data_IF_753016064734
#
_entry.id   IF_753016064734
#
_cell.length_a   1.000
_cell.length_b   1.000
_cell.length_c   1.000
_cell.angle_alpha   90.00
_cell.angle_beta   90.00
_cell.angle_gamma   90.00
#
_symmetry.space_group_name_H-M   'P 1'
#
loop_
_entity.id
_entity.type
_entity.pdbx_description
1 polymer ?
#
# COMPACT_ATOMS: atom_id res chain seq x y z
N UNK A 1 -19.10 13.00 -13.90
CA UNK A 1 -17.60 13.85 -14.30
C UNK A 1 -16.80 12.28 -14.00
N UNK A 2 -15.40 12.10 -14.54
CA UNK A 2 -14.69 11.31 -13.79
C UNK A 2 -13.54 11.91 -13.90
N UNK A 3 -12.88 11.30 -12.82
CA UNK A 3 -11.24 11.71 -12.62
C UNK A 3 -10.33 11.49 -13.89
N UNK A 4 -9.55 12.85 -14.30
CA UNK A 4 -8.60 12.83 -15.25
C UNK A 4 -7.20 12.50 -14.41
N UNK A 5 -6.21 11.18 -15.45
CA UNK A 5 -4.59 11.21 -14.50
C UNK A 5 -3.70 11.68 -15.29
N UNK A 6 -2.92 12.09 -15.04
CA UNK A 6 -1.55 12.55 -15.88
C UNK A 6 -0.63 10.87 -15.31
N UNK A 7 0.07 10.75 -16.58
CA UNK A 7 1.09 9.16 -16.69
C UNK A 7 1.96 9.56 -16.95
N UNK A 8 3.10 9.08 -15.89
CA UNK A 8 4.56 9.18 -16.07
C UNK A 8 5.52 7.87 -16.14
N UNK A 9 6.43 8.04 -16.69
CA UNK A 9 7.50 6.77 -16.61
C UNK A 9 9.04 7.65 -16.15
N UNK A 10 9.95 6.50 -15.65
CA UNK A 10 11.33 6.44 -15.69
C UNK A 10 11.46 5.90 -17.00
N UNK A 11 13.16 6.05 -17.56
CA UNK A 11 13.53 5.51 -18.00
C UNK A 11 13.89 3.82 -17.11
N UNK A 12 14.41 3.02 -18.26
CA UNK A 12 14.70 1.42 -17.54
C UNK A 12 15.84 1.62 -16.49
N UNK A 13 16.74 2.15 -16.85
CA UNK A 13 18.13 2.30 -15.84
C UNK A 13 17.31 3.05 -14.39
N UNK A 14 17.09 4.02 -14.15
CA UNK A 14 16.04 4.97 -13.67
C UNK A 14 15.56 3.96 -12.64
N UNK A 15 14.15 3.58 -13.23
CA UNK A 15 13.52 2.27 -13.10
C UNK A 15 14.00 0.87 -12.03
N UNK A 16 14.97 0.90 -12.24
CA UNK A 16 15.76 -0.87 -11.72
C UNK A 16 16.48 0.05 -10.64
N UNK A 17 17.37 1.30 -10.71
CA UNK A 17 17.66 2.00 -9.51
C UNK A 17 17.11 2.13 -8.19
N UNK A 18 16.00 2.65 -8.73
CA UNK A 18 15.04 3.35 -7.47
C UNK A 18 14.60 2.12 -7.19
N UNK A 19 13.83 0.98 -7.27
CA UNK A 19 13.46 -0.34 -7.23
C UNK A 19 14.49 -0.90 -6.25
N UNK A 20 15.93 -0.83 -6.49
CA UNK A 20 17.11 -1.64 -6.00
C UNK A 20 17.03 -1.03 -4.56
N UNK A 21 17.28 0.41 -4.76
CA UNK A 21 16.95 0.93 -3.33
C UNK A 21 16.17 1.39 -2.49
N UNK A 22 14.60 1.16 -2.96
CA UNK A 22 13.85 0.74 -2.46
C UNK A 22 13.81 -0.35 -1.66
N UNK A 23 14.35 -1.84 -2.45
CA UNK A 23 14.11 -2.40 -1.86
C UNK A 23 15.50 -3.10 -1.00
N UNK A 24 16.52 -1.95 -0.58
CA UNK A 24 17.52 -2.03 0.30
C UNK A 24 16.84 -1.38 1.15
N UNK A 25 16.88 -0.31 1.11
CA UNK A 25 16.88 0.96 2.25
C UNK A 25 15.15 0.32 2.86
N UNK A 26 14.31 0.03 2.48
CA UNK A 26 13.00 -0.03 3.20
C UNK A 26 12.30 -1.68 2.76
N UNK A 27 12.34 -2.13 1.89
CA UNK A 27 11.46 -3.05 1.11
C UNK A 27 11.94 -4.62 1.98
N UNK A 28 13.29 -4.90 1.90
CA UNK A 28 13.63 -5.72 2.91
C UNK A 28 13.50 -5.02 4.45
N UNK A 29 13.95 -4.29 5.20
CA UNK A 29 13.27 -3.99 6.95
C UNK A 29 11.95 -4.32 6.80
N UNK A 30 10.73 -3.82 5.71
CA UNK A 30 9.76 -3.24 6.07
C UNK A 30 9.17 -4.77 5.81
N UNK A 31 9.77 -6.04 5.11
CA UNK A 31 9.06 -7.35 5.24
C UNK A 31 9.84 -8.26 6.45
N UNK A 32 10.69 -8.51 7.19
CA UNK A 32 11.32 -8.70 7.98
C UNK A 32 10.66 -7.82 9.12
N UNK A 33 10.36 -6.80 9.66
CA UNK A 33 9.48 -6.28 10.65
C UNK A 33 8.29 -7.04 10.91
N UNK A 34 7.68 -7.38 9.32
CA UNK A 34 6.10 -7.91 9.07
C UNK A 34 6.20 -9.03 9.25
N UNK A 35 7.52 -10.04 9.35
CA UNK A 35 7.59 -11.50 9.48
C UNK A 35 7.47 -11.59 11.08
N UNK A 36 8.78 -10.70 11.42
CA UNK A 36 8.14 -10.47 13.20
C UNK A 36 7.26 -10.64 13.81
N UNK A 37 6.30 -9.27 13.54
CA UNK A 37 5.12 -9.51 13.92
C UNK A 37 4.03 -10.59 13.47
N UNK A 38 4.21 -10.70 12.51
CA UNK A 38 3.13 -11.92 12.59
C UNK A 38 3.55 -13.38 13.52
N UNK A 39 4.95 -13.61 13.09
CA UNK A 39 5.18 -14.63 14.22
C UNK A 39 5.46 -14.22 15.65
N UNK A 40 5.26 -13.32 16.13
CA UNK A 40 5.33 -13.10 17.39
C UNK A 40 3.62 -13.27 17.56
N UNK A 41 2.99 -13.14 16.86
CA UNK A 41 1.24 -13.27 17.39
C UNK A 41 0.51 -14.67 16.83
N UNK A 42 1.80 -15.20 16.33
CA UNK A 42 1.51 -16.81 15.95
C UNK A 42 -0.03 -16.92 14.63
N UNK A 43 0.25 -15.58 13.21
CA UNK A 43 -0.52 -15.02 12.45
C UNK A 43 0.43 -15.39 11.22
N UNK A 44 -0.89 -16.01 10.40
CA UNK A 44 -0.19 -16.70 9.18
C UNK A 44 -0.18 -15.33 7.81
N UNK A 45 -0.76 -14.33 7.91
CA UNK A 45 -1.40 -13.09 7.48
C UNK A 45 -1.99 -11.81 8.15
N UNK A 46 -2.26 -10.79 7.56
CA UNK A 46 -2.92 -9.57 7.71
C UNK A 46 -3.81 -9.35 7.30
N UNK A 47 -4.83 -7.89 7.39
CA UNK A 47 -5.62 -7.43 6.65
C UNK A 47 -5.24 -5.73 7.01
N UNK A 48 -4.61 -5.33 5.72
CA UNK A 48 -4.51 -3.73 5.82
C UNK A 48 -5.59 -2.96 5.44
N UNK A 49 -5.41 -1.44 5.71
CA UNK A 49 -6.26 -0.54 4.94
C UNK A 49 -5.20 0.22 4.67
N UNK A 50 -5.54 1.33 3.47
CA UNK A 50 -5.06 2.37 3.49
C UNK A 50 -5.60 3.81 3.48
N UNK A 51 -5.02 4.64 4.18
CA UNK A 51 -5.16 6.00 4.62
C UNK A 51 -4.59 6.94 3.85
N UNK A 52 -4.70 7.97 2.81
CA UNK A 52 -3.62 8.96 2.16
C UNK A 52 -2.10 8.29 1.98
N UNK A 53 -2.04 7.39 1.51
CA UNK A 53 -1.13 6.69 1.04
C UNK A 53 -0.40 5.98 2.15
N UNK A 54 -1.09 6.09 3.10
CA UNK A 54 -0.15 5.74 4.72
C UNK A 54 -1.10 3.71 4.84
N UNK A 55 -0.26 3.07 5.08
CA UNK A 55 -0.94 1.45 5.19
C UNK A 55 -1.12 1.29 6.73
N UNK A 56 -1.97 0.79 7.22
CA UNK A 56 -2.40 0.27 8.68
C UNK A 56 -2.88 -0.91 8.45
N UNK A 57 -1.80 -2.24 9.40
CA UNK A 57 -2.60 -3.12 9.63
C UNK A 57 -3.87 -3.47 10.97
N UNK A 58 -5.16 -4.08 10.64
CA UNK A 58 -6.40 -3.53 11.13
C UNK A 58 -6.78 -5.10 11.54
N UNK A 59 -6.56 -6.05 11.14
CA UNK A 59 -6.57 -7.43 11.79
C UNK A 59 -5.13 -8.11 11.47
N UNK A 60 -5.29 -9.53 12.15
CA UNK A 60 -4.30 -10.72 11.99
C UNK A 60 -5.54 -11.91 11.23
N UNK A 61 -4.67 -12.26 10.52
CA UNK A 61 -4.94 -13.61 9.76
C UNK A 61 -4.51 -15.12 10.62
N UNK A 62 -5.60 -16.05 11.14
CA UNK A 62 -4.78 -16.84 11.75
C UNK A 62 -5.63 -18.36 11.61
N UNK A 63 -4.91 -19.64 11.41
CA UNK A 63 -5.34 -20.66 11.26
C UNK A 63 -6.28 -20.93 12.17
N UNK A 64 -7.44 -21.90 12.29
CA UNK A 64 -8.50 -22.43 12.74
C UNK A 64 -7.91 -22.82 14.58
N UNK A 65 -6.91 -23.85 15.24
CA UNK A 65 -6.03 -24.18 16.18
C UNK A 65 -5.63 -22.92 17.11
N UNK A 66 -5.16 -21.76 16.17
CA UNK A 66 -4.69 -20.42 17.06
C UNK A 66 -5.48 -20.13 18.50
N UNK A 67 -5.07 -20.26 19.81
CA UNK A 67 -5.59 -19.71 20.64
C UNK A 67 -5.38 -17.98 20.22
N UNK A 68 -6.40 -17.10 20.66
CA UNK A 68 -6.55 -15.94 20.25
C UNK A 68 -7.41 -15.11 21.25
N UNK A 69 -7.44 -16.18 22.63
CA UNK A 69 -7.95 -15.59 23.58
C UNK A 69 -9.36 -14.92 23.34
N UNK A 70 -9.69 -13.85 24.19
CA UNK A 70 -10.87 -13.16 24.00
C UNK A 70 -11.22 -12.37 22.85
N UNK A 71 -10.45 -12.49 21.92
CA UNK A 71 -10.28 -11.37 20.96
C UNK A 71 -11.21 -11.66 19.59
N UNK A 72 -11.64 -10.52 19.20
CA UNK A 72 -12.61 -10.76 18.40
C UNK A 72 -12.45 -11.89 16.63
N UNK A 73 -12.88 -12.57 16.66
CA UNK A 73 -12.92 -13.89 15.75
C UNK A 73 -13.98 -14.21 14.42
N UNK A 74 -13.99 -13.28 13.50
CA UNK A 74 -14.57 -13.63 12.43
C UNK A 74 -13.92 -14.67 11.11
N UNK A 75 -15.25 -15.08 10.57
CA UNK A 75 -14.95 -16.32 9.54
C UNK A 75 -13.76 -15.36 8.25
N UNK A 76 -13.26 -15.34 7.98
CA UNK A 76 -12.57 -14.92 6.95
C UNK A 76 -12.74 -15.51 5.51
N UNK A 77 -13.21 -15.02 4.02
CA UNK A 77 -13.18 -15.80 3.00
C UNK A 77 -11.57 -16.32 2.61
N UNK A 78 -10.67 -16.30 3.04
CA UNK A 78 -8.99 -16.27 2.64
C UNK A 78 -8.78 -17.88 3.30
N UNK A 79 -7.59 -18.18 2.74
CA UNK A 79 -7.04 -19.42 2.82
C UNK A 79 -5.54 -19.13 2.85
N UNK A 80 -5.03 -20.06 3.49
CA UNK A 80 -3.27 -19.71 3.42
C UNK A 80 -3.09 -20.75 2.18
N UNK A 81 -1.80 -20.85 2.11
CA UNK A 81 -0.96 -21.88 0.60
C UNK A 81 -1.22 -23.10 0.69
N UNK A 82 -1.69 -23.99 1.82
CA UNK A 82 -1.61 -25.19 1.97
C UNK A 82 -3.73 -25.43 2.10
N UNK A 83 -4.02 -24.20 1.60
CA UNK A 83 -5.59 -24.55 1.39
C UNK A 83 -6.90 -24.08 2.78
N UNK A 84 -6.10 -23.82 3.79
CA UNK A 84 -6.73 -23.30 5.39
C UNK A 84 -7.27 -22.65 5.33
N UNK A 85 -8.62 -22.40 5.88
CA UNK A 85 -9.26 -21.47 5.98
C UNK A 85 -8.76 -20.62 7.06
N UNK A 86 -8.63 -18.80 6.89
CA UNK A 86 -7.96 -18.44 7.43
C UNK A 86 -9.33 -17.53 8.95
N UNK A 87 -9.15 -17.13 9.82
CA UNK A 87 -9.74 -16.61 10.54
C UNK A 87 -9.36 -14.95 10.65
N UNK A 88 -10.29 -13.91 10.42
CA UNK A 88 -9.85 -12.50 10.97
C UNK A 88 -9.98 -12.58 12.11
N UNK A 89 -8.75 -11.87 12.89
CA UNK A 89 -8.59 -12.24 14.54
C UNK A 89 -8.24 -10.23 14.55
N UNK A 90 -9.54 -9.33 15.32
CA UNK A 90 -9.12 -8.08 16.16
C UNK A 90 -9.18 -7.78 17.23
N UNK A 91 -8.60 -6.96 17.50
CA UNK A 91 -8.68 -6.57 19.52
C UNK A 91 -10.32 -6.27 20.18
N UNK A 92 -10.27 -6.99 20.75
CA UNK A 92 -11.32 -6.94 21.75
C UNK A 92 -11.10 -5.98 22.91
N UNK A 93 -10.81 -4.83 23.28
CA UNK A 93 -10.06 -4.16 23.93
C UNK A 93 -10.86 -3.99 25.21
N UNK A 94 -12.21 -4.87 25.73
CA UNK A 94 -12.50 -5.08 26.83
C UNK A 94 -12.07 -5.96 28.12
N UNK A 95 -11.22 -7.18 27.24
CA UNK A 95 -10.33 -7.81 28.01
C UNK A 95 -8.83 -7.86 27.88
N UNK A 96 -8.10 -8.46 28.39
CA UNK A 96 -6.38 -8.27 28.81
C UNK A 96 -5.97 -8.42 27.64
N UNK A 97 -6.33 -9.67 27.19
CA UNK A 97 -5.84 -10.45 25.30
C UNK A 97 -5.83 -9.16 24.43
N UNK A 98 -6.52 -8.70 24.24
CA UNK A 98 -7.25 -7.06 23.15
C UNK A 98 -6.74 -6.11 23.51
N UNK A 99 -6.25 -5.85 24.73
CA UNK A 99 -5.77 -4.57 24.97
C UNK A 99 -4.03 -4.89 24.70
N UNK A 100 -3.37 -6.26 24.70
CA UNK A 100 -2.65 -6.76 24.05
C UNK A 100 -2.18 -6.64 22.95
N UNK A 101 -2.85 -6.72 22.16
CA UNK A 101 -3.13 -7.13 20.82
C UNK A 101 -3.36 -5.99 20.12
N UNK A 102 -3.57 -5.06 20.35
CA UNK A 102 -4.38 -3.43 20.02
C UNK A 102 -2.80 -2.66 20.54
N UNK A 103 -2.19 -2.77 21.50
CA UNK A 103 -1.13 -2.47 21.47
C UNK A 103 0.11 -2.64 20.50
N UNK A 104 0.33 -3.93 19.84
CA UNK A 104 1.05 -4.63 19.28
C UNK A 104 0.95 -4.01 17.73
N UNK A 105 -1.06 -3.88 17.10
CA UNK A 105 -0.70 -3.04 16.43
C UNK A 105 -0.53 -1.81 16.17
N UNK A 106 -0.68 -1.07 16.96
CA UNK A 106 0.17 0.29 17.17
C UNK A 106 1.45 0.61 17.18
N UNK A 107 1.85 -0.41 17.79
CA UNK A 107 3.55 -0.46 17.57
C UNK A 107 4.30 -0.93 16.08
N UNK A 108 3.23 -1.79 15.96
CA UNK A 108 4.09 -2.45 14.17
C UNK A 108 3.15 -0.66 13.30
N UNK A 109 2.10 -0.22 13.68
CA UNK A 109 1.54 0.63 12.27
C UNK A 109 2.83 2.08 12.39
N UNK A 110 2.99 2.03 14.12
CA UNK A 110 4.23 2.98 13.79
C UNK A 110 5.38 3.10 13.22
N UNK A 111 6.11 1.98 13.56
CA UNK A 111 6.91 0.85 12.95
C UNK A 111 7.24 1.35 11.05
N UNK A 112 5.85 0.68 10.56
CA UNK A 112 5.26 0.89 9.31
C UNK A 112 5.82 1.72 8.22
N UNK A 113 5.04 3.19 9.48
CA UNK A 113 4.77 4.89 8.83
C UNK A 113 6.27 4.95 8.31
N UNK A 114 7.74 4.55 8.97
CA UNK A 114 8.60 4.70 8.34
C UNK A 114 9.27 4.05 7.46
N UNK A 115 8.76 2.65 7.11
CA UNK A 115 8.89 1.87 6.12
C UNK A 115 7.84 1.66 5.01
N UNK A 116 7.59 3.02 4.39
CA UNK A 116 6.29 2.88 3.67
C UNK A 116 6.20 1.88 2.67
N UNK A 117 5.04 1.30 2.08
CA UNK A 117 5.25 0.90 0.66
C UNK A 117 5.72 1.77 -0.58
N UNK A 118 5.88 0.52 -1.53
CA UNK A 118 7.15 1.20 -3.00
C UNK A 118 6.13 2.54 -3.57
N UNK A 119 4.84 2.28 -3.90
CA UNK A 119 4.12 3.44 -3.93
C UNK A 119 4.15 4.83 -3.57
N UNK A 120 4.65 4.67 -1.99
CA UNK A 120 4.28 5.97 -1.62
C UNK A 120 5.62 6.33 -1.28
N UNK A 121 6.52 5.70 -1.49
CA UNK A 121 8.12 5.95 -1.19
C UNK A 121 8.31 6.66 -2.30
N UNK A 122 7.74 6.33 -3.61
CA UNK A 122 8.65 6.49 -4.94
C UNK A 122 7.55 7.51 -5.09
N UNK A 123 6.48 8.00 -5.30
CA UNK A 123 5.54 9.00 -4.82
C UNK A 123 6.28 10.43 -4.44
N UNK A 124 6.79 10.31 -3.16
CA UNK A 124 7.27 11.17 -2.25
C UNK A 124 8.84 11.65 -2.44
N UNK A 125 9.65 10.38 -3.13
CA UNK A 125 11.25 10.49 -3.73
C UNK A 125 11.35 11.25 -4.77
N UNK A 126 10.41 10.90 -5.93
CA UNK A 126 10.32 11.68 -6.85
C UNK A 126 9.40 13.09 -7.22
N UNK A 127 8.56 13.23 -5.60
CA UNK A 127 7.82 14.47 -6.02
C UNK A 127 7.01 14.65 -6.63
N UNK A 128 5.98 13.59 -6.60
CA UNK A 128 4.87 13.67 -7.44
C UNK A 128 3.63 13.49 -6.89
N UNK A 129 3.16 13.77 -5.22
CA UNK A 129 2.44 13.53 -4.57
C UNK A 129 1.40 14.56 -5.08
N UNK A 130 0.42 14.12 -5.24
CA UNK A 130 -0.54 15.51 -5.40
C UNK A 130 -1.91 14.20 -5.33
N UNK A 131 -2.95 15.26 -5.44
CA UNK A 131 -4.34 14.55 -4.42
C UNK A 131 -5.25 15.70 -5.13
N UNK A 132 -6.52 14.47 -5.79
CA UNK A 132 -7.65 15.50 -6.17
C UNK A 132 -8.98 15.41 -5.64
N UNK A 133 -10.05 15.33 -5.01
CA UNK A 133 -11.42 15.38 -4.56
C UNK A 133 -12.45 15.27 -6.03
N UNK A 134 -13.03 14.74 -6.08
CA UNK A 134 -13.98 14.56 -7.04
C UNK A 134 -15.62 13.89 -6.63
N UNK A 135 -16.67 14.24 -7.13
CA UNK A 135 -17.83 13.91 -7.00
C UNK A 135 -18.19 12.70 -8.07
N UNK A 136 -18.45 11.32 -7.73
CA UNK A 136 -19.30 10.40 -8.71
C UNK A 136 -20.44 9.81 -7.91
N UNK A 137 -21.62 9.96 -8.64
CA UNK A 137 -22.83 9.26 -8.10
C UNK A 137 -23.12 9.78 -7.02
N UNK A 138 -22.64 11.36 -6.66
CA UNK A 138 -23.50 12.00 -5.22
C UNK A 138 -22.55 11.90 -4.19
N UNK A 139 -21.45 10.85 -4.57
CA UNK A 139 -20.04 10.63 -3.38
C UNK A 139 -19.07 11.62 -3.30
N UNK A 140 -18.59 12.17 -2.59
CA UNK A 140 -17.00 12.61 -2.79
C UNK A 140 -16.12 11.48 -2.61
N UNK A 141 -15.12 11.35 -2.93
CA UNK A 141 -14.21 10.51 -3.48
C UNK A 141 -12.48 11.21 -3.46
N UNK A 142 -11.97 11.18 -2.68
CA UNK A 142 -10.26 11.67 -2.74
C UNK A 142 -9.53 10.33 -4.14
N UNK A 143 -9.26 10.86 -4.79
CA UNK A 143 -8.45 10.50 -5.59
C UNK A 143 -6.42 10.69 -4.88
N UNK A 144 -5.20 9.49 -5.16
CA UNK A 144 -4.05 10.51 -4.81
C UNK A 144 -3.00 9.91 -6.19
N UNK A 145 -1.93 10.19 -6.42
CA UNK A 145 -0.72 9.56 -7.11
C UNK A 145 -0.41 8.32 -6.80
N UNK A 146 -0.34 7.43 -7.01
CA UNK A 146 0.38 6.38 -7.39
C UNK A 146 1.33 6.06 -8.24
N UNK A 147 2.56 4.81 -7.67
CA UNK A 147 3.33 4.25 -8.34
C UNK A 147 3.67 3.01 -8.51
N UNK A 148 4.45 2.16 -9.55
CA UNK A 148 3.97 1.19 -9.27
C UNK A 148 6.30 0.64 -10.12
N UNK A 149 6.53 -0.23 -9.80
CA UNK A 149 7.40 -1.03 -10.31
C UNK A 149 6.85 -2.18 -11.10
N UNK A 150 6.81 -2.71 -12.64
CA UNK A 150 6.22 -3.78 -13.28
C UNK A 150 8.25 -4.44 -13.39
N UNK A 151 8.08 -5.66 -12.89
CA UNK A 151 9.72 -6.30 -13.43
C UNK A 151 9.86 -6.64 -14.65
N UNK A 152 8.86 -7.50 -15.72
CA UNK A 152 8.86 -7.63 -16.32
C UNK A 152 9.11 -6.73 -17.23
N UNK A 153 8.83 -6.03 -17.39
CA UNK A 153 9.02 -4.10 -18.26
C UNK A 153 10.35 -3.67 -18.35
N UNK A 154 10.90 -3.90 -16.55
CA UNK A 154 11.53 -3.11 -15.97
C UNK A 154 11.18 -1.62 -15.90
N UNK A 155 9.95 -1.34 -15.44
CA UNK A 155 9.59 -0.06 -15.89
C UNK A 155 9.07 0.27 -14.36
N UNK A 156 8.94 1.72 -13.90
CA UNK A 156 8.63 2.67 -12.78
C UNK A 156 7.21 3.31 -13.64
N UNK A 157 6.36 3.22 -13.45
CA UNK A 157 5.52 4.11 -13.80
C UNK A 157 3.97 4.91 -12.72
N UNK A 158 4.35 6.01 -12.64
CA UNK A 158 3.36 7.03 -11.82
C UNK A 158 1.90 7.27 -12.67
N UNK A 159 0.89 7.51 -11.33
CA UNK A 159 -0.41 8.29 -12.08
C UNK A 159 -0.63 9.43 -10.87
N UNK A 160 -1.10 10.41 -11.64
CA UNK A 160 -1.00 11.32 -10.84
C UNK A 160 -2.45 11.98 -11.01
N UNK A 161 -3.52 12.04 -10.42
CA UNK A 161 -5.08 13.19 -10.20
C UNK A 161 -4.65 14.30 -11.02
N UNK A 162 -5.33 14.96 -11.88
CA UNK A 162 -5.45 16.20 -12.06
C UNK A 162 -6.84 16.65 -12.06
N UNK A 163 -7.69 16.24 -11.19
CA UNK A 163 -9.55 16.68 -11.35
C UNK A 163 -10.00 16.31 -12.40
N UNK A 164 -11.22 16.61 -12.01
CA UNK A 164 -12.13 16.22 -13.40
C UNK A 164 -12.16 17.10 -14.58
N UNK A 165 -11.25 18.11 -14.88
CA UNK A 165 -11.16 18.56 -15.88
C UNK A 165 -9.26 18.60 -16.74
N UNK A 166 -8.60 17.73 -16.18
CA UNK A 166 -7.30 17.86 -15.95
C UNK A 166 -6.64 19.18 -15.75
N UNK A 167 -6.59 20.14 -14.71
CA UNK A 167 -6.80 21.12 -14.84
C UNK A 167 -5.89 21.69 -13.65
N UNK A 168 -6.05 20.50 -12.69
CA UNK A 168 -5.23 20.31 -11.59
C UNK A 168 -3.61 20.63 -11.86
N UNK A 169 -2.83 21.59 -11.50
CA UNK A 169 -1.58 21.60 -11.69
C UNK A 169 -0.71 20.26 -11.08
N UNK A 170 0.37 19.97 -11.78
CA UNK A 170 1.27 19.31 -11.78
C UNK A 170 2.55 19.71 -10.16
N UNK A 171 2.62 18.98 -9.36
CA UNK A 171 3.45 19.47 -8.55
C UNK A 171 4.65 20.12 -8.66
N UNK A 172 5.29 20.72 -8.42
CA UNK A 172 6.32 21.72 -8.75
C UNK A 172 7.88 21.03 -8.80
N UNK A 173 7.70 20.33 -7.90
CA UNK A 173 9.07 19.09 -7.50
C UNK A 173 9.37 17.87 -8.20
N UNK A 174 8.51 17.76 -8.93
CA UNK A 174 8.40 16.19 -9.66
C UNK A 174 10.08 16.28 -10.11
N UNK A 175 10.44 14.96 -10.13
CA UNK A 175 11.93 15.08 -10.65
C UNK A 175 11.72 15.10 -12.28
N UNK A 176 12.87 15.50 -12.53
CA UNK A 176 13.08 15.78 -14.19
C UNK A 176 13.58 14.49 -15.03
N UNK A 177 13.76 13.38 -14.22
CA UNK A 177 13.83 12.14 -14.86
C UNK A 177 12.20 11.39 -15.70
N UNK A 178 11.36 11.94 -14.74
CA UNK A 178 9.84 11.57 -15.36
C UNK A 178 9.83 11.81 -16.42
N UNK A 179 9.06 11.53 -17.54
CA UNK A 179 8.93 11.04 -18.74
C UNK A 179 7.38 11.11 -18.94
N UNK A 180 6.60 11.71 -19.56
CA UNK A 180 4.98 11.96 -19.39
C UNK A 180 4.93 10.99 -20.31
N UNK A 181 3.84 9.79 -20.21
CA UNK A 181 3.01 9.26 -21.38
C UNK A 181 1.96 8.71 -21.83
N UNK A 182 1.21 8.60 -22.67
CA UNK A 182 0.04 8.33 -23.05
C UNK A 182 -0.71 7.41 -21.90
N UNK A 183 -1.74 7.33 -21.94
CA UNK A 183 -2.61 6.41 -21.14
C UNK A 183 -2.66 4.80 -21.37
N UNK A 184 -2.19 4.85 -23.12
CA UNK A 184 -2.47 3.58 -23.74
C UNK A 184 -1.04 2.84 -23.46
N UNK A 185 0.12 3.89 -23.33
CA UNK A 185 1.94 3.16 -22.74
C UNK A 185 1.45 3.00 -21.34
N UNK A 186 0.83 3.90 -20.68
CA UNK A 186 0.70 3.27 -18.98
C UNK A 186 0.23 1.58 -19.31
N UNK A 187 -1.38 1.67 -19.85
CA UNK A 187 -1.82 0.32 -19.91
C UNK A 187 -0.80 -0.87 -19.78
N UNK A 188 -0.21 -0.55 -21.51
CA UNK A 188 0.44 -1.53 -22.44
C UNK A 188 1.89 -2.20 -21.14
N UNK A 189 2.20 -0.83 -19.83
CA UNK A 189 2.72 -1.18 -18.98
C UNK A 189 2.44 -2.37 -17.95
N UNK A 190 0.85 -1.73 -17.27
CA UNK A 190 0.73 -2.04 -16.03
C UNK A 190 -0.45 -3.42 -16.50
N UNK A 191 -0.64 -3.65 -17.89
CA UNK A 191 -1.53 -4.91 -17.75
C UNK A 191 -0.83 -6.44 -18.25
N UNK A 192 -0.91 -6.74 -17.05
CA UNK A 192 -0.80 -8.49 -17.56
C UNK A 192 -1.46 -9.56 -18.18
#
# INVERSE_FOLDING_TARGET
MAMQRRYFKLNEADSVKYHKEYQEKIGKPRREVIRDFLSACNATGYLSHQHFGTEYISALLVRGDVDCGRNKRLSSEKFDDDGQVLFEVRPDRRYSEGKQLATRLKEINEKLQTLPRFSAWAVKTLGCYADADYVNHGRSFVAWSAAGFFPEKKALVVRIPVGENGKEPLPADMSKALIEIKHSEFIAITEE
#
